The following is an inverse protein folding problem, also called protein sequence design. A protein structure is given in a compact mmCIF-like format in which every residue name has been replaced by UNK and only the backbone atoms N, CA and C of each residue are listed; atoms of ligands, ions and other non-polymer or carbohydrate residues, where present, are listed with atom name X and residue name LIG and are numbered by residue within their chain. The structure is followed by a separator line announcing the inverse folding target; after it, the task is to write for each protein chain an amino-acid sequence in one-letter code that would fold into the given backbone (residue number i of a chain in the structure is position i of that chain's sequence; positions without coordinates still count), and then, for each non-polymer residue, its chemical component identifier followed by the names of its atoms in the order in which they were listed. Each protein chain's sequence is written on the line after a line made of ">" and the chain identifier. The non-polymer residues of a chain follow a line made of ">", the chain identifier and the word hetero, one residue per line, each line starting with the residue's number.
data_IF_981476971714
#
_entry.id   IF_981476971714
#
_cell.length_a   1.000
_cell.length_b   1.000
_cell.length_c   1.000
_cell.angle_alpha   90.00
_cell.angle_beta   90.00
_cell.angle_gamma   90.00
#
_symmetry.space_group_name_H-M   'P 1'
#
loop_
_entity.id
_entity.type
_entity.pdbx_description
1 polymer ?
#
# COMPACT_ATOMS: atom_id res chain seq x y z
N UNK A 1 9.65 25.09 -2.40
CA UNK A 1 8.61 24.00 -1.35
C UNK A 1 7.83 24.61 -0.87
N UNK A 2 6.83 24.07 -0.86
CA UNK A 2 5.35 24.61 -0.13
C UNK A 2 5.32 23.92 1.15
N UNK A 3 4.96 24.34 2.36
CA UNK A 3 4.78 24.08 3.82
C UNK A 3 3.50 23.51 3.81
N UNK A 4 2.75 22.31 4.00
CA UNK A 4 2.01 21.68 4.40
C UNK A 4 1.26 21.82 6.20
N UNK A 5 1.01 21.86 6.76
CA UNK A 5 0.59 22.54 8.11
C UNK A 5 -0.72 21.21 8.87
N UNK A 6 -1.69 21.49 7.51
CA UNK A 6 -2.80 20.51 8.33
C UNK A 6 -3.76 19.67 6.62
N UNK A 7 -4.21 18.94 7.25
CA UNK A 7 -4.89 18.55 5.89
C UNK A 7 -6.64 19.31 6.26
N UNK A 8 -6.88 20.08 4.75
CA UNK A 8 -8.06 20.89 4.97
C UNK A 8 -9.62 20.32 4.80
N UNK A 9 -9.82 18.95 4.27
CA UNK A 9 -10.81 18.25 4.20
C UNK A 9 -10.90 16.64 3.32
N UNK A 10 -11.77 15.64 2.49
CA UNK A 10 -11.63 15.70 2.13
C UNK A 10 -12.29 15.89 0.64
N UNK A 11 -11.95 15.40 -0.38
CA UNK A 11 -12.50 15.63 -2.05
C UNK A 11 -14.04 15.43 -2.05
N UNK A 12 -14.25 14.27 -1.39
CA UNK A 12 -15.47 13.81 -1.29
C UNK A 12 -16.56 14.81 0.02
N UNK A 13 -16.15 15.34 0.05
CA UNK A 13 -17.01 16.42 1.56
C UNK A 13 -17.49 17.63 0.86
N UNK A 14 -18.97 17.77 0.62
CA UNK A 14 -19.85 18.39 0.20
C UNK A 14 -19.33 20.06 0.04
N UNK A 15 -18.61 20.51 0.85
CA UNK A 15 -18.09 21.49 1.15
C UNK A 15 -16.97 21.92 0.26
N UNK A 16 -16.33 21.23 -0.49
CA UNK A 16 -15.13 21.14 -1.63
C UNK A 16 -15.62 20.82 -2.73
N UNK A 17 -16.84 19.88 -3.12
CA UNK A 17 -16.92 19.42 -4.18
C UNK A 17 -16.83 19.86 -5.52
N UNK A 18 -17.62 20.97 -4.87
CA UNK A 18 -18.11 21.95 -6.49
C UNK A 18 -16.43 22.18 -6.63
N UNK A 19 -15.78 23.38 -5.94
CA UNK A 19 -14.84 24.02 -6.19
C UNK A 19 -13.72 23.32 -6.42
N UNK A 20 -13.67 21.77 -6.27
CA UNK A 20 -12.50 20.94 -6.61
C UNK A 20 -13.00 20.70 -8.31
N UNK A 21 -14.03 20.51 -8.48
CA UNK A 21 -15.22 19.90 -9.49
C UNK A 21 -14.28 21.06 -10.83
N UNK A 22 -14.88 22.54 -10.50
CA UNK A 22 -14.39 23.33 -10.99
C UNK A 22 -13.16 23.90 -11.26
N UNK A 23 -12.05 23.54 -10.25
CA UNK A 23 -10.89 23.26 -10.65
C UNK A 23 -10.62 22.13 -11.52
N UNK A 24 -10.90 20.99 -11.71
CA UNK A 24 -10.51 19.92 -12.33
C UNK A 24 -10.93 20.20 -13.49
N UNK A 25 -11.99 20.76 -14.35
CA UNK A 25 -12.16 21.42 -15.25
C UNK A 25 -11.16 21.69 -15.86
N UNK A 26 -10.58 23.03 -15.14
CA UNK A 26 -9.78 23.93 -15.84
C UNK A 26 -8.01 23.45 -15.21
N UNK A 27 -7.81 22.29 -15.15
CA UNK A 27 -6.83 21.14 -14.91
C UNK A 27 -5.87 22.11 -14.24
N UNK A 28 -6.32 22.46 -13.14
CA UNK A 28 -5.78 23.15 -12.14
C UNK A 28 -5.78 22.44 -10.58
N UNK A 29 -6.10 21.48 -10.75
CA UNK A 29 -5.90 20.18 -9.94
C UNK A 29 -4.41 19.42 -9.57
N UNK A 30 -3.78 19.70 -9.06
CA UNK A 30 -2.85 18.75 -8.77
C UNK A 30 -2.53 17.35 -7.87
N UNK A 31 -1.80 16.81 -7.77
CA UNK A 31 -1.64 15.48 -7.15
C UNK A 31 -0.10 15.38 -6.68
N UNK A 32 -0.45 14.48 -5.62
CA UNK A 32 1.15 14.12 -4.71
C UNK A 32 0.52 13.07 -4.59
N UNK A 33 1.31 12.14 -5.09
CA UNK A 33 1.48 10.33 -5.02
C UNK A 33 1.98 10.24 -3.63
N UNK A 34 1.32 9.30 -2.41
CA UNK A 34 1.47 9.37 -1.61
C UNK A 34 2.01 7.38 -1.02
N UNK A 35 2.79 6.77 -1.11
CA UNK A 35 2.88 5.91 -0.62
C UNK A 35 1.81 5.36 0.62
N UNK A 36 1.12 4.40 0.20
CA UNK A 36 -0.08 3.78 1.62
C UNK A 36 0.75 3.78 2.30
N UNK A 37 2.07 2.88 2.26
CA UNK A 37 2.76 2.98 3.53
C UNK A 37 3.38 4.19 4.50
N UNK A 38 2.54 5.23 3.94
CA UNK A 38 3.71 6.58 4.16
C UNK A 38 2.26 7.77 4.45
N UNK A 39 1.52 7.01 4.28
CA UNK A 39 0.24 7.62 4.54
C UNK A 39 -0.44 7.93 6.23
N UNK A 40 0.27 7.25 7.12
CA UNK A 40 0.48 7.48 8.52
C UNK A 40 1.36 8.27 8.69
N UNK A 41 2.44 8.68 8.28
CA UNK A 41 3.56 9.77 8.18
C UNK A 41 3.21 10.59 8.69
N UNK A 42 3.57 11.99 9.43
CA UNK A 42 2.86 13.09 10.05
C UNK A 42 4.28 14.03 9.35
N UNK A 43 5.51 13.49 8.95
CA UNK A 43 6.42 14.12 8.78
C UNK A 43 6.91 13.59 7.11
N UNK A 44 6.55 13.94 6.00
CA UNK A 44 7.45 13.57 4.63
C UNK A 44 7.37 14.77 3.96
N UNK A 45 8.76 14.67 2.73
CA UNK A 45 8.61 15.59 2.19
C UNK A 45 8.24 14.70 0.76
N UNK A 46 7.35 15.43 0.17
CA UNK A 46 6.68 14.80 -1.55
C UNK A 46 6.93 15.50 -2.49
N UNK A 47 6.60 15.30 -3.87
CA UNK A 47 6.42 16.51 -4.81
C UNK A 47 5.22 15.96 -5.67
N UNK A 48 4.26 16.82 -5.96
CA UNK A 48 3.22 17.23 -6.83
C UNK A 48 3.56 16.04 -8.00
N UNK A 49 2.39 16.17 -9.30
CA UNK A 49 3.08 15.38 -10.10
C UNK A 49 3.20 16.76 -11.30
N UNK A 50 3.18 17.86 -10.73
CA UNK A 50 3.42 19.06 -11.69
C UNK A 50 4.67 19.64 -11.14
N UNK A 51 5.39 18.60 -10.20
CA UNK A 51 7.41 19.33 -9.90
C UNK A 51 6.89 20.03 -8.81
N UNK A 52 5.96 20.47 -8.05
CA UNK A 52 6.00 21.14 -6.69
C UNK A 52 6.35 20.35 -5.45
N UNK A 53 7.72 20.96 -4.78
CA UNK A 53 8.16 20.29 -3.83
C UNK A 53 6.71 20.60 -1.61
N UNK A 54 6.79 19.62 -1.47
CA UNK A 54 6.21 19.88 -0.28
C UNK A 54 6.80 19.16 0.68
N UNK A 55 6.79 20.06 1.94
CA UNK A 55 7.01 19.52 2.99
C UNK A 55 6.26 19.49 3.98
N UNK A 56 5.61 18.58 4.03
CA UNK A 56 4.44 18.15 4.86
C UNK A 56 4.81 17.33 6.33
N UNK A 57 3.44 18.71 7.55
CA UNK A 57 4.13 18.27 9.03
C UNK A 57 2.80 18.45 9.61
N UNK A 58 2.12 17.65 9.71
CA UNK A 58 0.54 17.21 9.88
C UNK A 58 0.85 17.26 12.32
N UNK A 59 -0.38 18.08 12.41
CA UNK A 59 -0.50 17.20 13.90
C UNK A 59 -0.95 16.49 14.11
N UNK A 60 -0.86 15.36 15.71
CA UNK A 60 -0.86 14.57 15.97
C UNK A 60 -2.14 13.69 15.47
N UNK A 61 -3.31 14.60 15.20
CA UNK A 61 -5.03 13.94 15.35
C UNK A 61 -5.18 14.12 13.74
N UNK A 62 -4.19 15.01 12.92
CA UNK A 62 -4.79 14.38 11.51
C UNK A 62 -3.36 13.84 10.62
N UNK A 63 -3.58 12.78 10.08
CA UNK A 63 -2.75 11.90 9.03
C UNK A 63 -3.65 12.05 7.38
N UNK A 64 -2.48 11.68 6.41
CA UNK A 64 -3.42 11.82 4.64
C UNK A 64 -4.12 10.22 4.46
N UNK A 65 -4.74 10.80 3.69
CA UNK A 65 -5.75 9.70 3.66
C UNK A 65 -5.76 9.89 1.50
N UNK A 66 -6.31 8.80 1.01
CA UNK A 66 -6.52 9.16 -0.38
C UNK A 66 -7.58 10.69 -0.39
N UNK A 67 -7.50 11.25 -1.51
CA UNK A 67 -8.44 12.35 -1.71
C UNK A 67 -8.31 13.45 -0.54
N UNK A 68 -7.28 13.52 0.80
CA UNK A 68 -7.08 14.58 1.51
C UNK A 68 -6.46 16.04 0.76
N UNK A 69 -7.34 17.33 0.51
CA UNK A 69 -7.11 17.81 0.15
C UNK A 69 -6.15 19.06 1.13
N UNK A 70 -4.85 19.09 0.93
CA UNK A 70 -3.66 19.90 1.27
C UNK A 70 -3.78 21.14 0.49
N UNK A 71 -4.28 21.54 -0.39
CA UNK A 71 -4.42 22.96 -0.50
C UNK A 71 -5.59 23.64 -1.75
N UNK A 72 -6.28 24.16 -1.13
CA UNK A 72 -7.51 24.77 -1.79
C UNK A 72 -7.68 26.64 -2.37
N UNK A 73 -7.61 26.94 -3.23
CA UNK A 73 -7.59 28.27 -3.52
C UNK A 73 -8.62 28.87 -4.74
N UNK A 74 -8.62 29.69 -5.14
CA UNK A 74 -9.11 30.00 -6.38
C UNK A 74 -8.92 29.57 -7.36
N UNK A 75 -7.29 29.48 -7.69
CA UNK A 75 -6.37 29.23 -8.73
C UNK A 75 -6.23 27.75 -9.03
N UNK A 76 -6.07 26.79 -7.66
CA UNK A 76 -5.75 25.72 -8.03
C UNK A 76 -6.25 24.56 -6.45
N UNK A 77 -6.13 23.52 -6.36
CA UNK A 77 -5.82 22.52 -5.49
C UNK A 77 -4.63 21.46 -5.81
N UNK A 78 -4.53 21.03 -3.87
CA UNK A 78 -3.24 19.86 -4.16
C UNK A 78 -4.00 18.74 -3.62
N UNK A 79 -4.18 17.92 -3.84
CA UNK A 79 -4.68 16.75 -3.88
C UNK A 79 -3.57 15.45 -3.55
N UNK A 80 -4.23 14.49 -2.28
CA UNK A 80 -3.20 13.42 -2.01
C UNK A 80 -4.03 11.84 -2.88
N UNK A 81 -3.34 11.43 -3.87
CA UNK A 81 -3.38 10.02 -4.57
C UNK A 81 -2.50 9.14 -3.11
N UNK A 82 -3.58 7.88 -2.79
CA UNK A 82 -2.50 6.49 -2.57
C UNK A 82 -2.06 6.13 -3.67
N UNK A 83 -1.10 5.80 -3.45
CA UNK A 83 -0.33 5.31 -4.74
C UNK A 83 -0.23 3.85 -4.63
N UNK A 84 -0.75 3.24 -5.76
CA UNK A 84 -1.04 1.81 -5.88
C UNK A 84 0.34 0.94 -5.24
N UNK A 85 0.60 0.44 -4.68
CA UNK A 85 1.96 -0.35 -3.82
C UNK A 85 2.42 -1.32 -5.13
N UNK A 86 3.47 -1.09 -5.96
CA UNK A 86 3.99 -2.28 -6.76
C UNK A 86 4.67 -3.22 -6.17
N UNK A 87 4.21 -4.39 -6.44
CA UNK A 87 5.74 -5.46 -5.93
C UNK A 87 5.98 -6.51 -7.04
N UNK A 88 7.18 -6.68 -6.35
CA UNK A 88 7.76 -7.87 -7.18
C UNK A 88 7.70 -9.03 -6.95
N UNK A 89 7.08 -10.17 -7.06
CA UNK A 89 6.74 -11.49 -6.81
C UNK A 89 8.26 -12.37 -7.17
N UNK A 90 8.89 -13.02 -6.11
CA UNK A 90 9.91 -13.67 -6.28
C UNK A 90 9.88 -14.85 -6.26
N UNK A 91 9.57 -16.23 -6.75
CA UNK A 91 9.55 -17.62 -6.60
C UNK A 91 10.64 -18.15 -6.34
N UNK A 92 11.57 -18.40 -5.25
CA UNK A 92 12.59 -19.33 -5.22
C UNK A 92 12.45 -20.65 -5.64
N UNK A 93 12.95 -21.67 -6.13
CA UNK A 93 12.72 -22.99 -6.77
C UNK A 93 13.12 -23.79 -5.98
N UNK A 94 14.57 -23.43 -5.13
CA UNK A 94 15.18 -24.48 -3.72
C UNK A 94 14.82 -23.73 -3.01
N UNK A 95 14.80 -24.68 -1.54
CA UNK A 95 16.12 -23.73 -0.34
C UNK A 95 16.87 -22.95 -0.37
N UNK A 96 17.78 -23.55 -1.37
CA UNK A 96 19.00 -22.40 -0.96
C UNK A 96 18.55 -21.63 -1.57
N UNK A 97 18.10 -21.32 -2.96
CA UNK A 97 17.60 -20.36 -3.97
C UNK A 97 16.69 -19.47 -2.73
N UNK A 98 16.04 -19.87 -1.55
CA UNK A 98 15.35 -19.36 -1.05
C UNK A 98 16.27 -18.39 0.35
N UNK A 99 16.86 -19.36 0.61
CA UNK A 99 17.81 -18.46 1.21
C UNK A 99 19.21 -17.61 0.90
N UNK A 100 19.26 -17.86 -0.91
CA UNK A 100 20.03 -16.75 -0.88
C UNK A 100 19.32 -15.32 -1.03
N UNK A 101 18.34 -15.43 -1.79
CA UNK A 101 17.79 -14.56 -1.90
C UNK A 101 16.88 -13.62 -1.04
N UNK A 102 16.96 -14.05 0.19
CA UNK A 102 16.60 -13.59 1.44
C UNK A 102 17.75 -12.74 1.70
N UNK A 103 19.08 -13.30 1.95
CA UNK A 103 19.97 -12.81 1.96
C UNK A 103 20.50 -11.45 1.07
N UNK A 104 20.27 -11.67 -0.35
CA UNK A 104 20.32 -10.35 -0.88
C UNK A 104 19.20 -9.35 -1.19
N UNK A 105 18.48 -9.49 -0.26
CA UNK A 105 16.91 -8.33 -0.28
C UNK A 105 17.30 -8.25 1.15
N UNK A 106 17.74 -8.79 2.11
CA UNK A 106 18.33 -8.26 3.63
C UNK A 106 19.21 -7.51 3.25
N UNK A 107 20.70 -7.50 2.33
CA UNK A 107 21.73 -6.67 2.24
C UNK A 107 21.56 -5.57 1.81
N UNK A 108 20.50 -5.24 0.72
CA UNK A 108 19.60 -4.42 0.23
C UNK A 108 18.74 -3.45 0.81
N UNK A 109 18.59 -3.81 1.55
CA UNK A 109 17.63 -3.23 3.12
C UNK A 109 16.04 -3.24 1.78
N UNK A 110 16.18 -3.92 1.48
CA UNK A 110 14.57 -4.16 0.28
C UNK A 110 13.35 -4.23 1.31
N UNK A 111 12.45 -3.76 1.29
CA UNK A 111 10.92 -3.86 1.97
C UNK A 111 10.12 -4.96 1.70
N UNK A 112 10.21 -6.27 2.05
CA UNK A 112 9.37 -7.35 1.96
C UNK A 112 8.40 -7.70 2.78
N UNK A 113 7.77 -8.88 1.90
CA UNK A 113 6.56 -9.59 2.80
C UNK A 113 6.75 -10.88 2.21
N UNK A 114 6.34 -11.96 2.69
CA UNK A 114 6.70 -13.18 2.85
C UNK A 114 5.01 -13.74 2.78
N UNK A 115 4.93 -14.76 1.90
CA UNK A 115 3.57 -15.66 1.47
C UNK A 115 3.91 -16.41 1.53
N UNK A 116 3.71 -17.86 2.01
CA UNK A 116 4.27 -18.87 2.00
C UNK A 116 5.90 -18.92 1.72
N UNK A 117 5.79 -19.73 0.36
CA UNK A 117 7.52 -19.90 -0.44
C UNK A 117 7.70 -18.63 -0.89
N UNK A 118 6.67 -17.66 -1.42
CA UNK A 118 7.13 -16.54 -2.20
C UNK A 118 7.45 -15.18 -1.42
N UNK A 119 8.33 -14.42 -1.68
CA UNK A 119 9.05 -13.23 -1.00
C UNK A 119 8.67 -12.13 -2.59
N UNK A 120 7.90 -11.39 -1.73
CA UNK A 120 7.27 -9.62 -2.22
C UNK A 120 8.31 -8.81 -1.26
N UNK A 121 8.48 -7.88 -2.83
CA UNK A 121 9.59 -7.02 -2.52
C UNK A 121 8.78 -5.80 -2.77
N UNK A 122 8.59 -4.57 -1.98
CA UNK A 122 8.07 -2.92 -3.00
C UNK A 122 8.79 -2.72 -4.02
N UNK A 123 8.06 -2.40 -4.98
CA UNK A 123 8.97 -1.76 -5.91
C UNK A 123 8.61 0.11 -5.43
N UNK A 124 9.70 0.67 -4.67
CA UNK A 124 9.78 1.92 -4.72
C UNK A 124 10.79 2.45 -5.75
N UNK A 125 10.89 2.27 -6.98
CA UNK A 125 11.76 2.38 -8.14
C UNK A 125 11.25 1.53 -9.03
N UNK A 126 12.20 1.71 -10.18
CA UNK A 126 11.92 1.08 -11.37
C UNK A 126 12.01 -0.61 -11.30
N UNK A 127 10.76 -1.34 -11.59
CA UNK A 127 11.33 -3.01 -11.37
C UNK A 127 12.94 -3.58 -12.05
N UNK A 128 13.21 -2.49 -13.13
CA UNK A 128 14.77 -3.21 -14.08
C UNK A 128 15.66 -2.73 -12.77
N UNK A 129 15.93 -2.09 -11.82
CA UNK A 129 17.10 -1.99 -10.95
C UNK A 129 17.29 -2.85 -9.93
N UNK A 130 15.88 -3.48 -9.47
CA UNK A 130 15.86 -4.39 -8.66
C UNK A 130 16.42 -5.93 -9.46
N UNK A 131 16.08 -6.15 -10.61
CA UNK A 131 15.72 -7.31 -11.36
C UNK A 131 17.58 -7.48 -12.01
N UNK A 132 17.90 -6.47 -11.81
CA UNK A 132 19.54 -6.31 -12.16
C UNK A 132 20.52 -6.78 -11.41
N UNK A 133 19.65 -6.48 -9.96
CA UNK A 133 20.43 -7.36 -8.90
C UNK A 133 20.19 -8.47 -8.70
N UNK A 134 19.33 -9.21 -9.37
CA UNK A 134 18.89 -10.69 -9.07
C UNK A 134 19.21 -11.41 -10.08
N UNK A 135 20.27 -10.75 -11.10
CA UNK A 135 20.58 -11.02 -12.80
C UNK A 135 21.04 -12.28 -12.85
N UNK A 136 21.77 -13.08 -11.77
CA UNK A 136 22.02 -14.22 -12.01
C UNK A 136 21.50 -15.49 -11.73
N UNK A 137 20.80 -15.10 -10.51
CA UNK A 137 19.42 -16.08 -10.25
C UNK A 137 18.03 -16.31 -11.48
N UNK A 138 17.56 -14.90 -11.88
CA UNK A 138 16.74 -15.06 -12.90
C UNK A 138 17.59 -15.59 -14.57
N UNK A 139 18.97 -15.44 -14.67
CA UNK A 139 19.58 -15.84 -15.73
C UNK A 139 19.54 -17.66 -15.50
N UNK A 140 19.92 -17.56 -14.62
CA UNK A 140 20.05 -19.19 -14.22
C UNK A 140 18.84 -19.81 -14.08
N UNK A 141 17.22 -19.09 -14.09
CA UNK A 141 16.58 -19.62 -14.06
C UNK A 141 16.21 -20.39 -12.52
N UNK A 142 16.84 -19.36 -11.51
CA UNK A 142 16.86 -20.27 -10.04
C UNK A 142 15.59 -19.37 -9.45
N UNK A 143 14.66 -18.65 -9.94
CA UNK A 143 13.97 -17.39 -9.50
C UNK A 143 13.15 -17.34 -10.50
N UNK A 144 11.65 -17.14 -9.88
CA UNK A 144 10.83 -16.78 -10.96
C UNK A 144 10.14 -15.22 -10.58
N UNK A 145 9.87 -14.30 -11.59
CA UNK A 145 9.68 -13.04 -11.39
C UNK A 145 8.15 -12.58 -12.26
N UNK A 146 7.63 -11.91 -11.33
CA UNK A 146 6.34 -11.12 -11.45
C UNK A 146 6.11 -10.05 -10.77
N UNK A 147 5.40 -8.80 -11.88
CA UNK A 147 4.98 -7.32 -11.43
C UNK A 147 3.71 -7.56 -10.74
N UNK A 148 3.53 -6.98 -9.77
CA UNK A 148 1.75 -6.78 -9.46
C UNK A 148 1.53 -4.98 -8.72
N UNK A 149 0.32 -4.93 -9.57
CA UNK A 149 0.15 -3.76 -8.84
C UNK A 149 -1.05 -4.05 -7.87
N UNK A 150 -1.12 -3.85 -6.52
CA UNK A 150 -1.67 -3.96 -5.80
C UNK A 150 -2.59 -2.79 -5.48
N UNK A 151 -4.17 -3.11 -5.62
CA UNK A 151 -5.23 -1.84 -5.69
C UNK A 151 -5.09 -1.73 -4.17
N UNK A 152 -5.11 -0.24 -3.27
CA UNK A 152 -5.59 -0.33 -2.10
C UNK A 152 -6.99 -0.43 -2.03
N UNK A 153 -7.36 -1.97 -1.52
CA UNK A 153 -8.75 -2.13 -1.14
C UNK A 153 -9.07 -1.42 0.30
N UNK A 154 -9.84 -0.65 0.42
CA UNK A 154 -10.23 -0.11 1.59
C UNK A 154 -10.54 -0.95 2.56
N UNK A 155 -10.09 -1.06 3.64
CA UNK A 155 -10.15 -2.00 4.58
C UNK A 155 -11.24 -2.26 5.69
N UNK A 156 -13.02 -2.79 4.69
CA UNK A 156 -13.60 -3.07 4.90
C UNK A 156 -13.24 -4.44 5.64
N UNK A 157 -13.50 -4.30 7.12
CA UNK A 157 -13.51 -5.87 7.47
C UNK A 157 -14.44 -6.55 7.62
N UNK A 158 -14.64 -7.29 6.74
CA UNK A 158 -15.50 -8.92 6.34
C UNK A 158 -15.02 -9.34 7.44
N UNK A 159 -15.89 -9.45 8.76
CA UNK A 159 -15.88 -10.30 9.87
C UNK A 159 -15.97 -11.67 9.00
N UNK A 160 -15.36 -12.50 10.31
CA UNK A 160 -14.73 -13.77 10.17
C UNK A 160 -16.54 -14.33 10.38
N UNK A 161 -17.89 -14.48 10.13
CA UNK A 161 -18.90 -15.16 10.54
C UNK A 161 -18.21 -16.58 10.85
N UNK A 162 -17.84 -16.78 12.24
CA UNK A 162 -17.67 -18.07 13.36
C UNK A 162 -18.94 -19.17 12.89
N UNK A 163 -18.96 -20.06 11.85
CA UNK A 163 -20.27 -21.17 11.97
C UNK A 163 -20.06 -21.68 12.87
N UNK A 164 -21.41 -21.63 13.87
CA UNK A 164 -21.60 -22.20 15.14
C UNK A 164 -22.11 -23.62 14.83
N UNK A 165 -21.19 -24.74 14.22
CA UNK A 165 -21.88 -25.73 13.64
C UNK A 165 -22.36 -26.59 14.87
N UNK A 166 -23.30 -27.16 14.69
CA UNK A 166 -24.50 -27.90 15.52
C UNK A 166 -24.03 -29.32 16.41
N UNK A 167 -23.93 -28.43 18.15
CA UNK A 167 -23.25 -30.07 19.14
C UNK A 167 -23.98 -31.02 19.15
N UNK A 168 -23.20 -32.17 18.53
CA UNK A 168 -23.73 -33.43 18.34
C UNK A 168 -24.36 -33.97 19.28
N UNK A 169 -25.85 -34.03 19.96
CA UNK A 169 -26.16 -35.19 20.71
C UNK A 169 -25.12 -36.18 21.20
N UNK A 170 -24.91 -36.38 22.71
CA UNK A 170 -24.38 -37.81 23.29
C UNK A 170 -25.58 -38.84 23.54
N UNK A 171 -25.06 -39.69 22.14
CA UNK A 171 -26.18 -41.21 23.33
C UNK A 171 -26.06 -41.57 24.56
N UNK A 172 -26.88 -41.42 25.46
CA UNK A 172 -26.75 -42.40 26.39
C UNK A 172 -27.11 -43.94 26.09
N UNK A 173 -26.36 -44.71 26.37
CA UNK A 173 -26.25 -45.99 26.23
C UNK A 173 -27.00 -46.65 27.47
N UNK A 174 -27.93 -46.78 27.77
CA UNK A 174 -28.17 -47.48 29.17
C UNK A 174 -27.93 -49.22 29.16
N UNK A 175 -26.88 -49.35 30.25
CA UNK A 175 -26.61 -50.70 30.28
C UNK A 175 -27.33 -51.39 31.27
N UNK A 176 -28.62 -51.93 31.06
CA UNK A 176 -29.28 -53.10 32.00
C UNK A 176 -28.74 -54.08 32.24
N UNK A 177 -28.24 -54.74 33.51
CA UNK A 177 -27.68 -55.69 34.16
C UNK A 177 -28.14 -56.43 33.94
N UNK A 178 -27.42 -58.29 33.97
CA UNK A 178 -28.12 -59.15 34.41
C UNK A 178 -26.63 -59.98 34.85
#
# INVERSE_FOLDING_TARGET
>A
MLRIDRVLGSRLETAFTEEIHRLEHRGAVDEVNIPVADLARRRLLATTRGGEELAIALPRHQKLFDGAILLIDRERAIVVRAATERWMRLEPRSIGDAIELGYHAGNLHWRVRFQGEVLFVALEGRPEDYTARLGEMISARRIGVSILDEEVRDGSTEGAQIDDGPVAEENHFHHDGH
#
